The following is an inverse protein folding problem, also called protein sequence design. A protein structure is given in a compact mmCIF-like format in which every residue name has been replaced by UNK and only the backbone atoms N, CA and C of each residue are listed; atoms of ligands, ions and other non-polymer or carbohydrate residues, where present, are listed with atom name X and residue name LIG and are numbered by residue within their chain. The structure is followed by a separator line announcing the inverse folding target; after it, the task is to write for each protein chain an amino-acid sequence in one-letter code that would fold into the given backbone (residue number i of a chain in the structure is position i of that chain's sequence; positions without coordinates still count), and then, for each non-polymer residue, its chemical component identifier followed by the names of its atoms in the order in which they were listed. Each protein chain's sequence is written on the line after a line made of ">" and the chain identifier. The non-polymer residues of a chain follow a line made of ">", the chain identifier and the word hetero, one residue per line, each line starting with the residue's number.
data_IF_349778568404
#
_entry.id   IF_349778568404
#
_cell.length_a   1.000
_cell.length_b   1.000
_cell.length_c   1.000
_cell.angle_alpha   90.00
_cell.angle_beta   90.00
_cell.angle_gamma   90.00
#
_symmetry.space_group_name_H-M   'P 1'
#
loop_
_entity.id
_entity.type
_entity.pdbx_description
1 polymer ?
#
# COMPACT_ATOMS: atom_id res chain seq x y z
N UNK A 1 27.94 1.80 -22.79
CA UNK A 1 26.54 1.51 -23.32
C UNK A 1 25.89 0.20 -23.14
N UNK A 2 26.84 -0.94 -22.73
CA UNK A 2 26.16 -2.02 -22.21
C UNK A 2 24.88 -2.50 -21.04
N UNK A 3 25.16 -1.75 -20.08
CA UNK A 3 24.82 -1.46 -19.06
C UNK A 3 23.21 -0.40 -18.92
N UNK A 4 22.65 -0.23 -19.57
CA UNK A 4 22.18 0.93 -19.57
C UNK A 4 20.61 0.40 -20.90
N UNK A 5 19.47 0.73 -20.16
CA UNK A 5 18.45 1.12 -21.13
C UNK A 5 18.80 1.60 -22.39
N UNK A 6 18.28 1.66 -23.15
CA UNK A 6 18.35 2.21 -24.78
C UNK A 6 17.02 2.46 -25.65
N UNK A 7 17.16 3.53 -26.12
CA UNK A 7 15.57 3.79 -27.10
C UNK A 7 15.13 2.51 -27.02
N UNK A 8 16.34 1.83 -28.53
CA UNK A 8 15.77 0.93 -28.94
C UNK A 8 15.10 -0.63 -28.25
N UNK A 9 15.19 -0.49 -27.14
CA UNK A 9 14.72 -1.66 -26.10
C UNK A 9 13.28 -1.19 -26.04
N UNK A 10 12.56 -0.71 -26.60
CA UNK A 10 11.24 0.12 -26.25
C UNK A 10 11.01 -0.26 -28.05
N UNK A 11 11.51 -0.84 -28.77
CA UNK A 11 11.02 -0.54 -30.43
C UNK A 11 10.89 -2.01 -30.88
N UNK A 12 10.89 -3.17 -30.29
CA UNK A 12 10.17 -3.96 -30.81
C UNK A 12 11.16 -5.20 -31.43
N UNK A 13 12.23 -4.67 -31.40
CA UNK A 13 13.50 -5.60 -31.72
C UNK A 13 14.24 -6.29 -31.01
N UNK A 14 15.27 -6.86 -31.72
CA UNK A 14 16.25 -7.80 -30.96
C UNK A 14 17.12 -6.90 -29.82
N UNK A 15 16.92 -5.59 -29.39
CA UNK A 15 17.22 -4.98 -28.37
C UNK A 15 16.16 -5.43 -27.42
N UNK A 16 14.73 -5.08 -27.68
CA UNK A 16 13.70 -5.81 -27.16
C UNK A 16 13.40 -6.75 -26.78
N UNK A 17 13.90 -8.16 -27.44
CA UNK A 17 13.52 -9.25 -27.19
C UNK A 17 14.92 -9.66 -25.94
N UNK A 18 16.34 -9.53 -26.11
CA UNK A 18 17.04 -9.32 -25.22
C UNK A 18 16.64 -8.87 -23.72
N UNK A 19 15.96 -7.55 -23.50
CA UNK A 19 15.60 -6.90 -22.48
C UNK A 19 14.71 -8.11 -22.24
N UNK A 20 13.42 -8.23 -22.80
CA UNK A 20 12.17 -9.07 -22.42
C UNK A 20 12.84 -10.75 -21.76
N UNK A 21 13.58 -11.48 -22.55
CA UNK A 21 14.16 -12.66 -22.30
C UNK A 21 15.42 -12.43 -20.45
N UNK A 22 15.98 -11.60 -20.69
CA UNK A 22 17.26 -11.49 -19.80
C UNK A 22 17.09 -11.16 -18.65
N UNK A 23 16.07 -10.19 -18.16
CA UNK A 23 15.42 -9.10 -17.37
C UNK A 23 14.10 -9.45 -17.07
N UNK A 24 13.11 -8.95 -17.89
CA UNK A 24 11.58 -9.34 -17.53
C UNK A 24 11.23 -10.67 -16.92
N UNK A 25 11.25 -12.11 -18.53
CA UNK A 25 11.16 -13.24 -18.30
C UNK A 25 11.68 -13.57 -16.87
N UNK A 26 13.21 -13.30 -16.67
CA UNK A 26 14.34 -14.06 -16.38
C UNK A 26 13.55 -13.85 -14.49
N UNK A 27 12.97 -13.09 -14.39
CA UNK A 27 12.28 -12.53 -13.14
C UNK A 27 10.86 -12.66 -12.75
N UNK A 28 10.24 -13.02 -14.06
CA UNK A 28 8.91 -13.44 -14.03
C UNK A 28 8.63 -14.94 -14.75
N UNK A 29 8.57 -15.74 -14.19
CA UNK A 29 8.79 -16.90 -14.86
C UNK A 29 7.38 -17.21 -15.53
N UNK A 30 5.90 -16.97 -14.52
CA UNK A 30 4.79 -17.11 -14.93
C UNK A 30 4.64 -16.02 -16.18
N UNK A 31 5.68 -15.56 -16.50
CA UNK A 31 4.92 -14.51 -18.02
C UNK A 31 4.57 -15.38 -19.04
N UNK A 32 3.69 -15.57 -20.04
CA UNK A 32 3.95 -15.63 -21.40
C UNK A 32 4.48 -14.59 -22.59
N UNK A 33 5.02 -15.47 -23.70
CA UNK A 33 5.36 -14.63 -24.59
C UNK A 33 3.76 -14.50 -25.50
N UNK A 34 2.92 -13.88 -24.73
CA UNK A 34 1.33 -13.70 -25.80
C UNK A 34 0.68 -12.40 -24.94
N UNK A 35 -0.31 -12.23 -25.84
CA UNK A 35 -1.01 -11.14 -25.57
C UNK A 35 -1.78 -10.44 -23.98
N UNK A 36 -2.04 -11.57 -23.25
CA UNK A 36 -2.59 -11.76 -22.15
C UNK A 36 -2.34 -12.91 -21.50
N UNK A 37 -3.00 -12.91 -20.02
CA UNK A 37 -3.25 -13.81 -19.23
C UNK A 37 -4.26 -14.64 -19.42
N UNK A 38 -4.57 -15.88 -19.44
CA UNK A 38 -5.89 -16.73 -18.99
C UNK A 38 -6.10 -17.18 -17.47
N UNK A 39 -6.63 -16.22 -16.87
CA UNK A 39 -7.12 -17.23 -15.68
C UNK A 39 -8.74 -17.48 -15.47
N UNK A 40 -8.86 -18.38 -14.50
CA UNK A 40 -9.90 -19.46 -14.02
C UNK A 40 -10.26 -18.04 -13.20
N UNK A 41 -11.77 -18.71 -12.65
CA UNK A 41 -12.67 -17.86 -11.59
C UNK A 41 -12.67 -18.84 -10.43
N UNK A 42 -12.27 -19.16 -9.34
CA UNK A 42 -12.91 -20.70 -8.58
C UNK A 42 -14.40 -20.07 -8.85
N UNK A 43 -15.11 -21.52 -8.60
CA UNK A 43 -16.48 -21.76 -8.49
C UNK A 43 -16.81 -20.89 -6.73
N UNK A 44 -17.88 -20.15 -7.15
CA UNK A 44 -18.35 -19.69 -6.07
C UNK A 44 -17.85 -18.48 -5.88
N UNK A 45 -16.74 -18.00 -6.31
CA UNK A 45 -15.44 -16.76 -5.72
C UNK A 45 -16.13 -15.57 -6.38
N UNK A 46 -16.06 -14.21 -5.97
CA UNK A 46 -16.43 -13.27 -6.54
C UNK A 46 -15.05 -12.64 -7.25
N UNK A 47 -14.79 -12.03 -7.85
CA UNK A 47 -13.56 -11.73 -9.04
C UNK A 47 -13.41 -10.48 -8.40
N UNK A 48 -12.53 -10.15 -7.97
CA UNK A 48 -12.18 -8.75 -7.37
C UNK A 48 -10.91 -7.92 -8.02
N UNK A 49 -10.96 -6.49 -9.00
CA UNK A 49 -10.10 -6.48 -9.72
C UNK A 49 -9.29 -4.61 -8.84
N UNK A 50 -8.62 -4.62 -9.43
CA UNK A 50 -7.48 -3.04 -8.86
C UNK A 50 -6.47 -2.78 -9.44
N UNK A 51 -5.91 -1.72 -9.82
CA UNK A 51 -4.94 -1.27 -10.43
C UNK A 51 -4.56 0.21 -9.81
N UNK A 52 -2.83 0.26 -9.70
CA UNK A 52 -2.55 1.24 -9.07
C UNK A 52 -1.08 1.83 -9.77
N UNK A 53 -1.11 3.06 -9.52
CA UNK A 53 1.11 3.53 -10.32
C UNK A 53 1.54 4.06 -9.66
N UNK A 54 3.21 3.86 -9.54
CA UNK A 54 4.33 3.95 -8.48
C UNK A 54 4.98 4.80 -9.27
N UNK A 55 5.24 5.92 -8.71
CA UNK A 55 5.92 6.79 -9.02
C UNK A 55 7.47 7.39 -7.68
N UNK A 56 7.33 6.42 -6.86
CA UNK A 56 8.12 6.75 -5.97
C UNK A 56 9.65 7.75 -6.10
N UNK A 57 10.14 8.48 -5.13
CA UNK A 57 11.37 9.02 -5.33
C UNK A 57 11.81 9.27 -4.24
N UNK A 58 13.36 8.77 -3.47
CA UNK A 58 14.30 8.05 -4.38
C UNK A 58 13.34 6.78 -4.62
N UNK A 59 13.75 5.76 -5.25
CA UNK A 59 13.60 4.03 -6.61
C UNK A 59 13.65 3.66 -5.02
N UNK A 60 15.20 3.70 -4.34
CA UNK A 60 15.29 2.77 -3.47
C UNK A 60 15.24 3.17 -1.89
N UNK A 61 14.54 2.90 -0.98
CA UNK A 61 14.46 3.73 0.26
C UNK A 61 14.90 2.86 1.30
N UNK A 62 15.25 3.07 2.94
CA UNK A 62 15.41 2.20 3.49
C UNK A 62 13.93 1.11 3.76
N UNK A 63 14.19 0.17 4.04
CA UNK A 63 13.12 -1.29 4.16
C UNK A 63 12.53 -1.20 2.49
N UNK A 64 13.16 -0.98 1.95
CA UNK A 64 12.17 -1.33 0.15
C UNK A 64 12.38 -0.88 -1.01
N UNK A 65 12.04 -0.82 -2.24
CA UNK A 65 12.05 -0.11 -3.29
C UNK A 65 10.85 -0.14 -4.25
N UNK A 66 10.96 0.78 -5.28
CA UNK A 66 9.62 1.18 -6.23
C UNK A 66 9.07 -0.30 -6.46
N UNK A 67 9.77 -1.62 -7.08
CA UNK A 67 9.13 -2.50 -6.83
C UNK A 67 8.85 -3.30 -5.91
N UNK A 68 8.60 -3.36 -5.08
CA UNK A 68 8.35 -4.10 -3.70
C UNK A 68 7.02 -3.16 -3.40
N UNK A 69 7.21 -1.92 -3.07
CA UNK A 69 5.96 -0.82 -3.10
C UNK A 69 4.81 -1.18 -4.47
N UNK A 70 5.26 -1.61 -5.40
CA UNK A 70 4.14 -1.63 -6.73
C UNK A 70 3.08 -2.80 -6.09
N UNK A 71 3.80 -4.14 -5.86
CA UNK A 71 3.71 -5.28 -5.50
C UNK A 71 2.56 -5.35 -4.43
N UNK A 72 3.18 -4.59 -3.27
CA UNK A 72 2.17 -4.74 -1.92
C UNK A 72 1.32 -3.19 -1.82
N UNK A 73 0.95 -2.41 -2.45
CA UNK A 73 0.04 -1.64 -2.82
C UNK A 73 -0.92 -2.92 -3.32
N UNK A 74 -0.80 -2.72 -4.66
CA UNK A 74 -2.02 -3.48 -5.72
C UNK A 74 -2.45 -4.67 -4.59
N UNK A 75 -1.57 -5.86 -4.37
CA UNK A 75 -2.10 -6.78 -3.05
C UNK A 75 -2.71 -6.17 -1.96
N UNK A 76 -2.76 -5.20 -1.37
CA UNK A 76 -3.37 -4.73 -0.32
C UNK A 76 -4.80 -4.32 -0.22
N UNK A 77 -4.96 -3.48 -1.47
CA UNK A 77 -6.20 -2.82 -2.09
C UNK A 77 -7.11 -4.38 -2.33
N UNK A 78 -6.65 -5.52 -2.88
CA UNK A 78 -7.40 -6.47 -3.20
C UNK A 78 -7.27 -7.30 -1.72
N UNK A 79 -6.39 -7.15 -0.47
CA UNK A 79 -7.16 -7.20 0.98
C UNK A 79 -7.54 -6.88 1.43
N UNK A 80 -7.76 -5.36 0.89
CA UNK A 80 -8.77 -4.48 1.71
C UNK A 80 -10.14 -5.02 1.74
N UNK A 81 -10.80 -5.46 0.18
CA UNK A 81 -11.84 -5.82 -0.39
C UNK A 81 -12.20 -7.33 -0.11
N UNK A 82 -11.02 -8.42 1.09
CA UNK A 82 -11.40 -9.50 1.57
C UNK A 82 -10.73 -10.48 0.34
N UNK A 83 -10.39 -10.28 -0.38
CA UNK A 83 -9.86 -11.41 -1.84
C UNK A 83 -8.85 -11.55 -1.67
N UNK A 84 -8.53 -12.78 -1.62
CA UNK A 84 -6.99 -13.60 -2.04
C UNK A 84 -6.09 -13.46 -3.11
N UNK A 85 -4.98 -12.43 -2.98
CA UNK A 85 -4.24 -12.00 -4.23
C UNK A 85 -4.41 -13.15 -4.75
N UNK A 86 -4.17 -13.12 -5.98
CA UNK A 86 -4.13 -14.04 -7.26
C UNK A 86 -3.04 -13.73 -8.45
N UNK A 87 -3.29 -12.89 -9.18
CA UNK A 87 -2.54 -12.62 -10.72
C UNK A 87 -2.41 -11.05 -10.66
N UNK A 88 -1.33 -10.62 -11.21
CA UNK A 88 -0.52 -9.11 -11.22
C UNK A 88 -0.77 -9.49 -12.65
N UNK A 89 -0.94 -8.07 -13.08
CA UNK A 89 -0.28 -7.15 -14.41
C UNK A 89 1.07 -6.38 -14.21
N UNK A 90 1.53 -6.32 -14.95
CA UNK A 90 3.30 -4.91 -14.21
C UNK A 90 3.12 -4.46 -15.76
N UNK A 91 2.57 -3.35 -15.98
CA UNK A 91 3.61 -2.04 -16.97
C UNK A 91 4.42 -1.32 -16.43
N UNK A 92 6.00 -1.33 -17.40
CA UNK A 92 7.00 -0.66 -17.22
C UNK A 92 7.10 0.51 -18.13
N UNK A 93 7.66 2.02 -17.21
CA UNK A 93 7.66 2.48 -18.19
C UNK A 93 9.20 3.37 -17.98
N UNK A 94 9.92 2.92 -18.94
CA UNK A 94 11.73 2.72 -18.29
C UNK A 94 12.20 4.66 -19.11
N UNK A 95 12.88 5.29 -18.55
CA UNK A 95 13.67 6.30 -19.43
C UNK A 95 14.75 6.17 -19.97
N UNK A 96 15.21 6.32 -20.75
CA UNK A 96 16.63 5.51 -21.67
C UNK A 96 17.39 6.29 -20.65
N UNK A 97 18.80 5.45 -20.25
CA UNK A 97 20.27 5.67 -19.74
C UNK A 97 19.66 5.18 -18.55
N UNK A 98 18.50 4.78 -18.17
CA UNK A 98 18.16 3.90 -17.18
C UNK A 98 19.24 2.39 -16.63
N UNK A 99 19.71 2.63 -15.85
CA UNK A 99 20.90 1.68 -15.42
C UNK A 99 20.05 0.54 -15.48
N UNK A 100 20.57 -0.78 -16.45
CA UNK A 100 20.14 -2.51 -15.85
C UNK A 100 19.81 -3.34 -14.79
N UNK A 101 21.44 -2.71 -14.22
CA UNK A 101 21.10 -3.11 -12.84
C UNK A 101 20.56 -3.02 -11.56
N UNK A 102 19.85 -1.64 -11.95
CA UNK A 102 18.69 -1.02 -11.08
C UNK A 102 17.51 -2.01 -11.60
N UNK A 103 17.27 -2.22 -12.76
CA UNK A 103 15.93 -2.51 -13.10
C UNK A 103 15.68 -4.11 -13.07
N UNK A 104 17.02 -4.64 -12.80
CA UNK A 104 17.30 -6.15 -12.77
C UNK A 104 16.70 -6.14 -10.96
N UNK A 105 17.27 -5.12 -9.95
CA UNK A 105 17.23 -5.34 -8.53
C UNK A 105 15.89 -5.04 -8.31
N UNK A 106 14.96 -4.33 -9.29
CA UNK A 106 13.56 -3.85 -8.83
C UNK A 106 12.84 -4.56 -9.45
N UNK A 107 13.25 -5.74 -10.45
CA UNK A 107 12.20 -7.23 -10.96
C UNK A 107 12.28 -7.98 -9.91
N UNK A 108 13.30 -8.21 -9.40
CA UNK A 108 13.68 -8.97 -8.55
C UNK A 108 13.10 -8.63 -7.07
N UNK A 109 12.87 -7.67 -6.70
CA UNK A 109 12.32 -7.47 -5.81
C UNK A 109 10.59 -7.70 -5.83
N UNK A 110 10.25 -7.09 -6.98
CA UNK A 110 8.99 -7.40 -7.54
C UNK A 110 8.56 -8.72 -7.06
N UNK A 111 9.68 -9.72 -7.91
CA UNK A 111 9.01 -11.16 -7.95
C UNK A 111 9.05 -11.71 -6.38
N UNK A 112 10.09 -10.90 -5.55
CA UNK A 112 9.79 -11.60 -4.47
C UNK A 112 8.70 -10.96 -3.25
N UNK A 113 8.53 -9.56 -3.73
CA UNK A 113 7.28 -9.26 -2.99
C UNK A 113 5.59 -9.93 -3.72
N UNK A 114 5.99 -10.72 -4.45
CA UNK A 114 4.67 -11.26 -5.32
C UNK A 114 4.21 -12.55 -4.73
N UNK A 115 5.90 -12.92 -4.94
CA UNK A 115 5.67 -15.08 -3.77
C UNK A 115 5.39 -14.52 -2.60
N UNK A 116 5.86 -13.62 -1.84
CA UNK A 116 5.23 -13.44 0.00
C UNK A 116 4.20 -12.88 -0.07
N UNK A 117 3.36 -12.24 -1.10
CA UNK A 117 1.81 -11.96 -0.91
C UNK A 117 1.40 -13.50 -1.36
N UNK A 118 1.18 -14.20 -2.19
CA UNK A 118 1.07 -15.14 -2.99
C UNK A 118 0.16 -14.92 -3.94
N UNK A 119 0.71 -14.07 -4.83
CA UNK A 119 0.05 -13.61 -5.78
C UNK A 119 1.59 -13.92 -6.91
N UNK A 120 0.94 -14.15 -8.48
CA UNK A 120 2.22 -14.17 -9.44
C UNK A 120 1.94 -13.35 -9.93
N UNK A 121 2.74 -12.54 -10.86
CA UNK A 121 3.09 -11.40 -12.50
C UNK A 121 2.68 -12.54 -13.33
N UNK A 122 1.62 -12.25 -14.22
CA UNK A 122 1.37 -13.46 -15.28
C UNK A 122 1.32 -12.61 -16.80
N UNK A 123 1.20 -10.91 -16.74
CA UNK A 123 1.31 -10.46 -17.87
C UNK A 123 2.12 -8.96 -17.86
N UNK A 124 2.65 -7.99 -18.48
CA UNK A 124 2.56 -6.68 -18.56
C UNK A 124 3.06 -6.16 -20.11
N UNK A 125 3.38 -5.25 -19.87
CA UNK A 125 3.75 -4.40 -20.80
C UNK A 125 5.61 -3.50 -20.50
N UNK A 126 6.25 -3.34 -21.76
CA UNK A 126 7.12 -2.50 -21.57
C UNK A 126 7.40 -1.47 -22.37
N UNK A 127 7.16 -0.36 -21.54
CA UNK A 127 7.78 0.98 -22.68
C UNK A 127 9.06 1.52 -22.63
N UNK A 128 10.08 1.92 -23.33
CA UNK A 128 11.30 2.93 -23.15
C UNK A 128 10.94 4.40 -24.03
N UNK A 129 11.05 5.50 -22.85
CA UNK A 129 10.69 7.21 -23.46
C UNK A 129 12.13 7.59 -23.42
N UNK A 130 12.33 8.46 -24.03
CA UNK A 130 13.56 9.54 -24.56
C UNK A 130 14.10 10.25 -23.37
N UNK A 131 15.37 10.08 -23.44
CA UNK A 131 15.47 10.96 -22.11
C UNK A 131 14.72 12.76 -21.66
N UNK A 132 14.74 12.40 -20.37
CA UNK A 132 13.75 13.40 -20.00
C UNK A 132 12.49 13.63 -20.13
N UNK A 133 11.79 12.51 -20.64
CA UNK A 133 10.35 12.16 -20.74
C UNK A 133 9.74 11.35 -19.83
N UNK A 134 10.78 10.73 -18.46
CA UNK A 134 10.09 10.15 -17.71
C UNK A 134 11.20 10.30 -16.42
N UNK A 135 10.97 10.01 -15.05
CA UNK A 135 11.81 10.30 -13.99
C UNK A 135 12.39 8.89 -13.69
N UNK A 136 13.66 8.00 -14.35
CA UNK A 136 13.70 7.11 -14.26
C UNK A 136 13.01 6.07 -14.99
N UNK A 137 11.97 5.69 -13.98
CA UNK A 137 11.05 4.34 -14.38
C UNK A 137 10.04 4.64 -13.48
N UNK A 138 8.58 4.64 -14.03
CA UNK A 138 7.05 4.28 -13.18
C UNK A 138 6.72 3.11 -13.70
N UNK A 139 6.13 2.37 -12.57
CA UNK A 139 5.42 1.15 -12.48
C UNK A 139 3.77 1.38 -12.43
N UNK A 140 3.16 0.39 -13.26
CA UNK A 140 1.83 0.21 -13.14
C UNK A 140 1.26 -1.15 -12.81
N UNK A 141 0.92 -1.51 -12.05
CA UNK A 141 0.63 -3.11 -11.69
C UNK A 141 -1.29 -2.99 -11.47
N UNK A 142 -1.98 -3.86 -12.24
CA UNK A 142 -3.47 -4.40 -12.07
C UNK A 142 -3.24 -5.33 -11.63
N UNK A 143 -4.17 -5.86 -10.16
CA UNK A 143 -4.40 -7.14 -9.85
C UNK A 143 -5.84 -7.96 -9.90
N UNK A 144 -5.66 -8.94 -9.65
CA UNK A 144 -6.92 -9.88 -9.88
C UNK A 144 -7.44 -10.40 -8.31
N UNK A 145 -7.69 -10.78 -7.50
CA UNK A 145 -8.23 -11.66 -6.11
C UNK A 145 -9.37 -12.15 -6.54
N UNK A 146 -9.52 -13.11 -5.44
CA UNK A 146 -10.76 -13.86 -5.02
C UNK A 146 -11.33 -13.75 -3.61
N UNK A 147 -12.36 -13.58 -3.50
CA UNK A 147 -13.25 -13.38 -2.89
C UNK A 147 -14.18 -14.12 -2.18
N UNK A 148 -14.66 -14.72 -1.04
CA UNK A 148 -16.21 -15.09 -0.74
C UNK A 148 -17.20 -13.95 -1.04
N UNK A 149 -18.13 -14.69 -1.48
CA UNK A 149 -19.52 -13.64 -1.51
C UNK A 149 -20.09 -12.67 -0.53
N UNK A 150 -19.92 -13.52 0.60
CA UNK A 150 -20.63 -12.60 2.13
C UNK A 150 -19.75 -11.43 2.18
N UNK A 151 -18.72 -11.69 1.87
CA UNK A 151 -17.41 -10.14 2.17
C UNK A 151 -18.37 -9.10 1.30
N UNK A 152 -18.65 -7.75 1.97
CA UNK A 152 -18.30 -6.77 1.28
C UNK A 152 -17.86 -5.31 2.13
N UNK A 153 -17.30 -5.07 2.22
CA UNK A 153 -16.37 -4.13 3.10
C UNK A 153 -17.14 -2.99 2.56
N UNK A 154 -17.61 -2.06 3.18
CA UNK A 154 -17.87 -0.51 2.84
C UNK A 154 -18.13 0.35 4.21
N UNK A 155 -17.72 1.50 4.15
CA UNK A 155 -18.26 2.30 4.78
C UNK A 155 -20.03 2.78 5.82
N UNK A 156 -20.88 1.88 4.58
CA UNK A 156 -22.47 2.17 5.01
C UNK A 156 -22.37 0.64 6.27
N UNK A 157 -21.48 -0.19 6.33
CA UNK A 157 -21.68 -1.18 7.48
C UNK A 157 -20.80 -0.98 8.67
N UNK A 158 -20.51 0.24 8.46
CA UNK A 158 -19.70 0.40 10.37
C UNK A 158 -21.10 1.09 10.73
N UNK A 159 -21.31 1.04 12.05
CA UNK A 159 -22.04 1.42 13.00
C UNK A 159 -21.63 2.10 13.76
N UNK A 160 -22.37 2.67 14.66
CA UNK A 160 -22.09 3.60 16.08
C UNK A 160 -22.21 2.18 17.23
N UNK A 161 -20.97 2.21 17.80
CA UNK A 161 -19.99 1.95 19.21
C UNK A 161 -19.27 0.61 18.55
N UNK A 162 -18.56 0.76 17.16
CA UNK A 162 -17.88 0.01 16.24
C UNK A 162 -16.43 0.83 17.38
N UNK A 163 -15.73 -0.14 17.04
CA UNK A 163 -14.79 0.01 17.51
C UNK A 163 -13.64 0.18 16.09
N UNK A 164 -12.52 1.52 16.28
CA UNK A 164 -11.71 1.67 15.25
C UNK A 164 -9.94 0.88 15.44
N UNK A 165 -9.34 0.09 14.87
CA UNK A 165 -8.56 -0.56 14.83
C UNK A 165 -7.40 -0.26 14.07
N UNK A 166 -5.85 -0.43 14.46
CA UNK A 166 -4.61 -0.35 13.47
C UNK A 166 -3.83 -1.58 13.75
N UNK A 167 -3.30 -2.20 12.52
CA UNK A 167 -2.67 -3.31 12.40
C UNK A 167 -1.34 -2.95 12.93
N UNK A 168 -0.74 -2.15 13.27
CA UNK A 168 0.43 -1.84 13.74
C UNK A 168 0.81 -0.02 13.73
N UNK A 169 2.21 0.46 13.18
CA UNK A 169 2.42 1.63 13.96
C UNK A 169 2.58 2.62 12.23
N UNK A 170 2.47 3.99 12.71
CA UNK A 170 1.87 4.54 11.61
C UNK A 170 2.86 5.43 11.00
N UNK A 171 2.76 6.09 9.92
CA UNK A 171 3.82 6.80 8.97
C UNK A 171 5.47 6.69 9.13
N UNK A 172 6.19 4.86 9.24
CA UNK A 172 7.46 4.55 9.19
C UNK A 172 7.40 4.57 7.77
N UNK A 173 6.71 4.38 6.22
CA UNK A 173 6.99 4.39 5.23
C UNK A 173 7.19 5.63 4.52
N UNK A 174 6.74 6.64 5.29
CA UNK A 174 6.75 8.09 5.03
C UNK A 174 7.84 8.78 5.12
N UNK A 175 8.57 8.19 6.18
CA UNK A 175 9.10 9.07 7.22
C UNK A 175 10.28 8.12 6.50
N UNK A 176 10.51 7.12 6.07
CA UNK A 176 12.18 6.25 5.24
C UNK A 176 12.37 6.61 4.13
N UNK A 177 11.29 6.91 2.90
CA UNK A 177 11.10 7.48 2.20
C UNK A 177 11.75 9.14 1.78
N UNK A 178 11.29 9.99 3.17
CA UNK A 178 11.85 11.37 3.33
C UNK A 178 13.31 11.31 4.02
N UNK A 179 13.66 10.30 4.56
CA UNK A 179 15.07 10.50 4.67
C UNK A 179 15.94 10.16 3.63
N UNK A 180 15.96 8.83 2.92
CA UNK A 180 16.03 8.72 1.56
C UNK A 180 16.27 9.94 0.53
N UNK A 181 15.09 10.62 0.68
CA UNK A 181 15.17 12.22 -0.16
C UNK A 181 16.08 13.13 0.27
N UNK A 182 16.00 13.37 1.26
CA UNK A 182 16.79 14.31 2.21
C UNK A 182 18.78 13.90 2.47
N UNK A 183 18.78 12.42 2.15
CA UNK A 183 20.19 12.07 2.38
C UNK A 183 20.73 11.94 3.87
N UNK A 184 19.07 11.81 4.48
CA UNK A 184 19.84 11.75 6.29
C UNK A 184 19.23 10.12 6.36
N UNK A 185 19.50 9.65 7.63
CA UNK A 185 19.47 8.61 8.49
C UNK A 185 19.01 8.31 9.89
N UNK A 186 18.35 7.58 10.31
CA UNK A 186 17.88 7.60 11.65
C UNK A 186 18.33 6.48 12.23
N UNK A 187 18.74 6.75 13.68
CA UNK A 187 20.22 5.53 14.52
C UNK A 187 18.95 5.23 15.73
N UNK A 188 18.22 3.91 15.93
CA UNK A 188 18.62 3.05 14.72
C UNK A 188 17.62 3.59 13.45
N UNK A 189 18.01 2.59 12.00
CA UNK A 189 17.58 2.82 11.06
C UNK A 189 15.90 2.71 11.41
N UNK A 190 15.67 3.13 10.62
CA UNK A 190 13.38 3.42 10.24
C UNK A 190 13.23 2.46 9.11
N UNK A 191 12.89 1.44 8.94
CA UNK A 191 12.44 1.28 7.48
C UNK A 191 11.42 1.27 7.44
N UNK A 192 10.83 0.83 6.05
CA UNK A 192 9.62 1.27 5.14
C UNK A 192 8.52 0.16 6.02
N UNK A 193 7.24 0.13 6.10
CA UNK A 193 6.87 -0.37 6.84
C UNK A 193 5.92 -1.55 5.34
N UNK A 194 6.16 -1.04 4.50
CA UNK A 194 5.73 -2.18 3.30
C UNK A 194 5.82 -3.52 3.14
N UNK A 195 4.77 -4.18 3.30
CA UNK A 195 4.35 -5.50 3.68
C UNK A 195 3.03 -6.01 3.17
N UNK A 196 2.58 -7.33 2.63
CA UNK A 196 1.56 -7.46 2.07
C UNK A 196 0.84 -8.16 3.38
N UNK A 197 -0.41 -7.45 3.08
CA UNK A 197 -2.00 -7.68 4.32
C UNK A 197 -2.59 -8.65 4.59
N UNK A 198 -2.45 -9.26 3.47
CA UNK A 198 -3.65 -10.22 3.10
C UNK A 198 -3.29 -11.35 4.18
N UNK A 199 -2.70 -12.16 4.72
CA UNK A 199 -1.96 -12.50 5.91
C UNK A 199 -3.08 -12.67 7.10
N UNK A 200 -3.24 -11.12 7.87
CA UNK A 200 -3.63 -10.72 8.73
C UNK A 200 -4.83 -10.99 8.19
N UNK A 201 -5.65 -10.12 7.28
CA UNK A 201 -6.99 -10.35 6.74
C UNK A 201 -7.54 -11.43 6.53
N UNK A 202 -6.65 -12.32 6.46
CA UNK A 202 -6.77 -14.15 6.07
C UNK A 202 -6.93 -14.39 7.79
N UNK A 203 -6.31 -14.08 8.46
CA UNK A 203 -6.25 -14.37 9.78
C UNK A 203 -7.79 -13.97 10.59
N UNK A 204 -7.91 -13.07 9.92
CA UNK A 204 -9.51 -12.19 10.89
C UNK A 204 -10.94 -12.92 10.35
N UNK A 205 -10.61 -12.65 8.67
CA UNK A 205 -11.63 -13.73 8.11
C UNK A 205 -11.77 -15.16 8.49
N UNK A 206 -10.66 -15.78 8.56
CA UNK A 206 -11.10 -17.40 9.16
C UNK A 206 -11.18 -17.57 10.74
N UNK A 207 -11.16 -16.66 11.40
CA UNK A 207 -11.33 -16.39 13.01
C UNK A 207 -13.46 -16.02 12.46
N UNK A 208 -14.00 -15.63 11.86
CA UNK A 208 -15.21 -14.88 11.76
C UNK A 208 -15.28 -13.53 11.98
N UNK A 209 -14.50 -12.95 11.94
CA UNK A 209 -14.24 -11.40 12.27
C UNK A 209 -14.55 -10.97 11.13
N UNK A 210 -15.96 -10.09 10.64
CA UNK A 210 -15.91 -10.01 9.41
C UNK A 210 -15.68 -8.27 9.40
N UNK A 211 -15.30 -7.34 9.63
CA UNK A 211 -15.01 -6.04 9.75
C UNK A 211 -16.64 -5.19 8.86
N UNK A 212 -16.43 -4.37 9.37
CA UNK A 212 -17.42 -3.41 8.15
C UNK A 212 -16.80 -2.48 7.48
N UNK A 213 -15.85 -1.95 7.63
CA UNK A 213 -15.24 -1.80 6.32
C UNK A 213 -13.34 -1.96 6.60
N UNK A 214 -12.75 -2.26 5.64
CA UNK A 214 -10.77 -1.81 5.95
C UNK A 214 -10.44 -1.36 5.22
N UNK A 215 -9.47 -0.40 5.12
CA UNK A 215 -8.92 0.61 4.03
C UNK A 215 -7.41 0.64 4.61
N UNK A 216 -6.78 0.62 3.60
CA UNK A 216 -5.29 0.77 3.73
C UNK A 216 -4.67 2.01 4.03
N UNK A 217 -3.74 2.41 4.68
CA UNK A 217 -3.52 3.66 5.14
C UNK A 217 -2.23 4.28 4.63
N UNK A 218 -2.74 4.64 3.27
CA UNK A 218 -1.46 4.98 2.16
C UNK A 218 -1.58 6.78 2.15
N UNK A 219 -1.62 7.40 1.01
CA UNK A 219 -1.19 8.93 0.66
C UNK A 219 -2.41 9.70 1.39
N UNK A 220 -2.27 10.58 2.69
CA UNK A 220 -2.29 11.49 3.77
C UNK A 220 -3.00 10.88 4.53
N UNK A 221 -2.40 9.38 4.83
CA UNK A 221 -2.15 8.76 6.57
C UNK A 221 -3.63 8.53 7.08
N UNK A 222 -3.77 7.77 8.17
CA UNK A 222 -4.67 8.02 8.78
C UNK A 222 -5.83 9.22 8.97
N UNK A 223 -5.37 10.04 8.85
CA UNK A 223 -6.08 11.42 9.16
C UNK A 223 -7.27 11.39 7.60
N UNK A 224 -6.84 11.33 6.64
CA UNK A 224 -7.22 11.01 5.54
C UNK A 224 -8.47 10.27 5.18
N UNK A 225 -7.58 9.24 5.40
CA UNK A 225 -8.33 8.01 5.65
C UNK A 225 -9.39 7.63 6.50
N UNK A 226 -9.48 7.79 7.67
CA UNK A 226 -10.46 7.97 8.20
C UNK A 226 -11.74 9.06 8.08
N UNK A 227 -10.92 10.61 7.77
CA UNK A 227 -12.30 11.51 7.25
C UNK A 227 -12.73 11.08 5.89
N UNK A 228 -12.44 10.53 4.42
CA UNK A 228 -12.70 9.63 3.42
C UNK A 228 -13.91 8.92 4.23
N UNK A 229 -13.51 7.63 4.79
CA UNK A 229 -14.57 6.89 5.40
C UNK A 229 -15.69 7.36 6.22
N UNK A 230 -15.50 8.73 7.28
CA UNK A 230 -16.90 9.30 7.69
C UNK A 230 -17.75 10.05 6.54
N UNK A 231 -17.52 10.07 5.58
CA UNK A 231 -18.00 11.42 4.88
C UNK A 231 -19.58 10.70 4.38
N UNK A 232 -20.22 11.77 4.57
CA UNK A 232 -21.70 11.73 4.17
C UNK A 232 -22.35 10.65 4.83
N UNK A 233 -21.62 9.90 6.08
CA UNK A 233 -22.34 9.06 7.42
C UNK A 233 -22.88 9.67 8.11
N UNK A 234 -24.02 9.13 8.63
CA UNK A 234 -24.37 9.71 9.72
C UNK A 234 -24.34 9.12 11.12
N UNK A 235 -22.61 9.35 10.82
CA UNK A 235 -21.54 8.78 12.15
C UNK A 235 -20.51 9.81 12.23
N UNK A 236 -19.91 9.63 13.60
CA UNK A 236 -18.44 10.66 13.80
C UNK A 236 -17.73 9.69 14.27
N UNK A 237 -16.34 10.09 14.36
CA UNK A 237 -15.20 8.85 14.39
C UNK A 237 -14.57 9.76 15.10
N UNK A 238 -14.54 9.11 16.76
CA UNK A 238 -13.37 9.71 17.34
C UNK A 238 -11.98 9.17 17.75
N UNK A 239 -10.67 9.41 17.45
CA UNK A 239 -9.86 8.66 17.55
C UNK A 239 -8.97 9.52 18.67
N UNK A 240 -8.44 8.99 19.72
CA UNK A 240 -7.59 9.42 20.95
C UNK A 240 -6.05 9.41 20.02
N UNK A 241 -5.02 10.09 20.39
CA UNK A 241 -3.74 10.68 20.32
C UNK A 241 -3.10 9.74 21.33
N UNK A 242 -3.64 9.17 22.08
CA UNK A 242 -2.54 8.58 23.45
C UNK A 242 -2.68 7.12 22.71
N UNK A 243 -3.43 6.95 22.08
CA UNK A 243 -3.76 5.33 21.60
C UNK A 243 -3.16 5.39 19.91
N UNK A 244 -2.48 6.11 19.36
CA UNK A 244 -1.94 6.00 18.06
C UNK A 244 -1.07 5.44 18.21
N UNK A 245 -0.28 3.99 17.26
CA UNK A 245 0.80 3.42 17.86
C UNK A 245 1.97 4.18 16.58
N UNK A 246 2.80 5.59 16.90
CA UNK A 246 3.56 6.06 15.80
C UNK A 246 4.71 5.97 17.03
N UNK A 247 5.86 5.62 16.02
CA UNK A 247 7.27 5.75 16.71
C UNK A 247 7.85 7.02 17.35
N UNK A 248 8.75 6.92 18.01
CA UNK A 248 9.11 8.22 18.76
C UNK A 248 10.12 8.79 17.57
N UNK A 249 10.89 7.61 16.13
CA UNK A 249 11.88 8.35 15.31
C UNK A 249 10.51 9.01 14.69
N UNK A 250 9.93 8.47 13.67
CA UNK A 250 8.41 9.20 13.49
C UNK A 250 7.90 10.54 13.82
N UNK A 251 7.72 10.88 15.21
CA UNK A 251 7.14 11.72 15.75
C UNK A 251 8.61 13.08 15.69
N UNK A 252 9.43 12.68 16.25
CA UNK A 252 11.00 13.71 16.02
C UNK A 252 10.98 14.29 15.01
N UNK A 253 10.72 13.15 13.64
CA UNK A 253 10.82 13.32 12.76
C UNK A 253 10.16 14.76 12.05
N UNK A 254 9.18 14.46 11.97
CA UNK A 254 7.30 15.13 12.02
C UNK A 254 7.76 16.71 12.22
N UNK A 255 8.28 16.43 14.10
CA UNK A 255 8.67 17.58 14.65
C UNK A 255 9.51 18.24 13.72
N UNK A 256 10.61 17.90 13.66
CA UNK A 256 11.81 18.78 12.39
C UNK A 256 11.20 19.06 11.41
N UNK A 257 10.54 18.26 10.74
CA UNK A 257 10.11 18.81 9.23
C UNK A 257 8.82 19.24 8.55
N UNK A 258 7.94 19.71 10.50
CA UNK A 258 6.88 20.28 10.47
C UNK A 258 5.49 19.63 9.69
N UNK A 259 5.66 17.66 9.98
CA UNK A 259 4.59 17.33 9.58
C UNK A 259 3.36 16.91 10.71
N UNK A 260 2.42 16.51 10.84
CA UNK A 260 1.41 15.81 11.56
C UNK A 260 1.61 14.39 10.98
N UNK A 261 2.05 13.49 12.27
CA UNK A 261 2.34 11.85 12.19
C UNK A 261 0.74 11.50 11.26
N UNK A 262 -0.70 12.03 11.68
CA UNK A 262 -1.71 11.48 11.19
C UNK A 262 -1.97 11.33 9.95
N UNK A 263 -0.91 12.16 9.19
CA UNK A 263 -1.48 12.32 7.72
C UNK A 263 0.13 11.68 6.99
N UNK A 264 1.17 10.93 7.81
CA UNK A 264 2.29 10.70 6.85
C UNK A 264 1.61 9.07 6.44
N UNK A 265 1.75 9.03 5.47
CA UNK A 265 1.65 7.90 4.46
C UNK A 265 2.63 6.37 5.60
N UNK A 266 1.80 4.99 5.28
CA UNK A 266 2.05 3.93 5.65
C UNK A 266 1.80 3.26 4.40
N UNK A 267 2.21 1.93 4.05
CA UNK A 267 2.37 0.80 3.09
C UNK A 267 1.76 -0.31 3.30
N UNK A 268 2.46 -0.45 4.58
CA UNK A 268 1.74 -2.04 5.24
C UNK A 268 0.96 -1.66 6.37
N UNK A 269 0.00 -1.10 6.32
CA UNK A 269 -0.91 -0.20 7.41
C UNK A 269 -2.16 -0.16 6.70
N UNK A 270 -3.37 -0.83 7.87
CA UNK A 270 -4.47 -0.73 7.56
C UNK A 270 -5.83 0.07 8.87
N UNK A 271 -6.74 0.53 8.59
CA UNK A 271 -7.67 0.72 9.30
C UNK A 271 -8.77 0.15 9.17
N UNK A 272 -9.41 -0.97 10.38
CA UNK A 272 -10.64 -1.48 10.47
C UNK A 272 -11.93 -1.15 11.58
N UNK A 273 -12.66 -1.11 10.90
CA UNK A 273 -13.89 -1.22 12.13
C UNK A 273 -14.32 -2.52 12.73
N UNK A 274 -14.84 -2.36 13.78
CA UNK A 274 -15.19 -4.01 14.30
C UNK A 274 -16.28 -3.67 15.53
N UNK A 275 -17.15 -4.34 15.25
CA UNK A 275 -18.15 -4.65 16.68
C UNK A 275 -17.51 -4.83 18.21
N UNK A 276 -18.08 -4.40 18.99
CA UNK A 276 -17.14 -4.09 20.45
C UNK A 276 -16.82 -5.65 20.99
N UNK A 277 -17.33 -6.69 20.79
CA UNK A 277 -17.61 -8.05 21.33
C UNK A 277 -16.42 -8.60 20.37
N UNK A 278 -15.71 -8.20 19.12
CA UNK A 278 -14.86 -8.64 18.68
C UNK A 278 -13.20 -8.17 18.35
N UNK A 279 -13.12 -6.87 19.46
CA UNK A 279 -11.71 -6.20 19.71
C UNK A 279 -10.78 -7.11 20.00
N UNK A 280 -10.58 -8.01 21.05
CA UNK A 280 -9.99 -8.33 21.62
C UNK A 280 -9.20 -9.71 20.75
N UNK A 281 -10.14 -9.96 20.34
CA UNK A 281 -9.53 -11.27 19.31
C UNK A 281 -9.04 -11.06 17.84
N UNK A 282 -9.68 -9.61 17.51
CA UNK A 282 -9.24 -8.85 16.20
C UNK A 282 -7.77 -8.31 16.74
N UNK A 283 -7.60 -8.17 18.02
CA UNK A 283 -6.07 -6.98 18.26
C UNK A 283 -4.90 -8.43 18.70
N UNK A 284 -5.62 -9.68 18.91
CA UNK A 284 -4.68 -10.51 18.94
C UNK A 284 -4.22 -11.67 18.10
N UNK A 285 -5.03 -11.24 16.57
CA UNK A 285 -5.04 -12.13 15.26
C UNK A 285 -3.88 -10.85 14.68
N UNK A 286 -4.36 -9.36 14.91
CA UNK A 286 -3.32 -8.77 14.26
C UNK A 286 -2.25 -8.34 14.59
N UNK A 287 -1.42 -8.81 15.82
CA UNK A 287 -0.06 -9.02 16.97
C UNK A 287 -0.41 -7.66 17.85
N UNK A 288 1.09 -8.35 18.02
CA UNK A 288 0.99 -6.98 19.79
C UNK A 288 1.26 -5.63 19.19
N UNK A 289 1.56 -5.30 17.46
CA UNK A 289 2.21 -3.84 17.09
C UNK A 289 0.11 -3.24 17.19
N UNK A 290 -0.49 -4.17 16.98
CA UNK A 290 -2.07 -3.60 16.83
C UNK A 290 -2.64 -2.64 17.57
N UNK A 291 -3.33 -1.59 17.16
CA UNK A 291 -3.79 -1.01 18.54
C UNK A 291 -5.57 -0.76 18.24
N UNK A 292 -6.21 -1.02 19.45
CA UNK A 292 -7.28 -0.16 19.03
C UNK A 292 -7.41 1.75 19.64
N UNK A 293 -7.69 2.19 18.59
CA UNK A 293 -7.53 3.40 18.69
C UNK A 293 -8.44 4.60 18.47
N UNK A 294 -9.46 4.07 18.36
CA UNK A 294 -10.90 5.20 18.05
C UNK A 294 -12.36 4.14 18.59
N UNK A 295 -13.21 4.98 18.29
CA UNK A 295 -14.38 4.37 18.58
C UNK A 295 -15.62 5.02 17.10
N UNK A 296 -16.65 4.74 17.10
CA UNK A 296 -17.25 5.72 16.09
C UNK A 296 -18.94 5.72 17.10
N UNK A 297 -19.24 6.56 16.78
CA UNK A 297 -20.79 7.45 17.43
C UNK A 297 -21.75 8.04 16.48
N UNK A 298 -23.11 7.96 16.60
CA UNK A 298 -23.83 8.62 15.93
C UNK A 298 -23.45 10.18 15.90
N UNK A 299 -23.28 10.76 14.22
CA UNK A 299 -22.82 11.93 14.29
C UNK A 299 -22.98 12.71 12.82
N UNK A 300 -22.36 13.30 12.29
CA UNK A 300 -22.75 14.35 10.64
C UNK A 300 -21.44 13.53 10.15
N UNK A 301 -20.87 12.66 10.00
CA UNK A 301 -19.60 12.71 8.97
C UNK A 301 -18.23 13.30 9.70
N UNK A 302 -17.90 13.05 10.36
CA UNK A 302 -16.44 13.75 11.04
C UNK A 302 -15.46 12.89 11.62
N UNK A 303 -14.75 13.68 11.81
CA UNK A 303 -13.44 13.11 12.58
C UNK A 303 -12.90 13.54 13.77
N UNK A 304 -12.80 13.16 14.78
CA UNK A 304 -12.25 14.28 16.09
C UNK A 304 -11.37 13.42 16.55
N UNK A 305 -10.11 14.16 16.87
CA UNK A 305 -8.94 13.67 17.29
C UNK A 305 -8.95 14.31 18.65
N UNK A 306 -9.04 13.39 19.73
CA UNK A 306 -9.09 14.16 21.24
C UNK A 306 -7.57 13.93 21.64
N UNK A 307 -7.09 14.90 21.65
CA UNK A 307 -5.18 15.46 21.97
C UNK A 307 -4.95 14.88 23.34
N UNK A 308 -3.98 14.32 23.44
CA UNK A 308 -3.01 13.87 25.25
C UNK A 308 -3.56 15.39 25.75
N UNK A 309 -3.51 16.10 25.70
CA UNK A 309 -3.49 17.99 26.48
C UNK A 309 -4.61 18.10 26.74
N UNK A 310 -6.11 17.01 26.67
CA UNK A 310 -7.20 17.21 26.60
C UNK A 310 -7.97 17.84 25.68
N UNK A 311 -7.22 18.44 24.54
CA UNK A 311 -8.31 19.10 23.79
C UNK A 311 -8.81 18.39 22.79
N UNK A 312 -9.95 18.53 21.89
CA UNK A 312 -10.59 18.20 20.57
C UNK A 312 -10.34 18.59 19.34
N UNK A 313 -9.47 18.11 18.53
CA UNK A 313 -9.33 19.18 17.05
C UNK A 313 -10.02 18.25 16.05
N UNK A 314 -10.62 19.14 14.96
CA UNK A 314 -11.57 18.13 13.64
C UNK A 314 -10.07 17.61 13.09
N UNK A 315 -10.28 16.64 12.60
CA UNK A 315 -9.53 15.85 11.64
C UNK A 315 -10.39 15.98 10.37
N UNK A 316 -9.84 16.00 9.24
CA UNK A 316 -10.18 16.83 7.82
C UNK A 316 -9.10 16.14 6.50
N UNK A 317 -9.59 15.64 5.47
CA UNK A 317 -8.55 15.84 4.34
C UNK A 317 -7.55 16.77 4.04
N UNK A 318 -6.72 16.02 4.06
CA UNK A 318 -5.54 17.34 3.55
C UNK A 318 -6.28 18.23 2.34
N UNK A 319 -5.95 19.50 1.95
CA UNK A 319 -6.10 20.50 0.77
C UNK A 319 -5.01 20.29 -0.28
N UNK A 320 -4.19 19.33 -0.17
CA UNK A 320 -2.75 19.12 -0.78
C UNK A 320 -2.38 17.97 -0.66
N UNK A 321 -1.26 17.58 -1.11
CA UNK A 321 0.07 16.42 -0.77
C UNK A 321 0.83 17.40 0.12
N UNK A 322 1.01 16.51 1.25
CA UNK A 322 2.01 16.94 2.25
C UNK A 322 3.49 16.36 1.69
N UNK A 323 3.52 15.12 1.44
CA UNK A 323 4.97 13.98 0.67
C UNK A 323 4.52 14.02 -0.49
N UNK A 324 4.91 14.57 -2.01
CA UNK A 324 4.80 14.47 -2.95
C UNK A 324 5.23 13.18 -3.40
N UNK A 325 5.06 12.00 -4.16
CA UNK A 325 5.87 11.20 -4.72
C UNK A 325 6.39 10.55 -3.22
N UNK A 326 5.41 9.82 -2.65
CA UNK A 326 6.15 9.04 -1.55
C UNK A 326 5.63 7.65 -1.79
N UNK A 327 4.21 7.46 -3.00
CA UNK A 327 4.34 5.92 -3.45
C UNK A 327 3.99 5.81 -5.28
#
# INVERSE_FOLDING_TARGET
>A
MKDKVLLGHGSGGALMADLLKNVIFAAFPDVQPTDGAVADVPAGMRLVFTTDSFVVKPLFFPGGDIGRLAINGTVNDLAMMGAEPALISCGLIIEEGFALDDLRRICASMSRAAMEAGARIVTGDTKVVGYGEADSIFINTSGIGYAQPVYGFSPDRVKAGDVIIVNGGLGEHGMAVMAGRLGVSFAPELPSDSAPLWPQVKALLGAGIVPGVMRDITRGGLGSVAAELAEGLPLDYHLWEACLPVDARVVKACDIWGFDPLYVASEGRFLLSVGPAQVEEALRLLGPAAASIGKVSAGSGRVFLHTTVGGVRPVRPLPGEMLPRIC
#
